data_IF_298852941013
#
_entry.id   IF_298852941013
#
_cell.length_a   1.000
_cell.length_b   1.000
_cell.length_c   1.000
_cell.angle_alpha   90.00
_cell.angle_beta   90.00
_cell.angle_gamma   90.00
#
_symmetry.space_group_name_H-M   'P 1'
#
loop_
_entity.id
_entity.type
_entity.pdbx_description
1 polymer ?
#
# COMPACT_ATOMS: atom_id res chain seq x y z
N UNK A 1 -44.06 -83.15 31.29
CA UNK A 1 -44.23 -82.71 30.16
C UNK A 1 -43.84 -81.15 29.95
N UNK A 2 -42.03 -80.81 29.26
CA UNK A 2 -41.88 -80.80 28.09
C UNK A 2 -42.21 -79.84 27.59
N UNK A 3 -41.81 -78.74 27.46
CA UNK A 3 -40.28 -78.67 26.49
C UNK A 3 -39.38 -77.19 26.97
N UNK A 4 -37.86 -76.88 27.24
CA UNK A 4 -37.15 -77.09 26.86
C UNK A 4 -36.94 -75.46 26.03
N UNK A 5 -35.61 -74.69 25.36
CA UNK A 5 -34.83 -75.23 25.68
C UNK A 5 -33.71 -73.80 25.73
N UNK A 6 -32.93 -73.28 27.21
CA UNK A 6 -32.03 -73.16 27.01
C UNK A 6 -30.92 -72.26 26.08
N UNK A 7 -30.01 -71.60 26.74
CA UNK A 7 -29.11 -71.77 27.78
C UNK A 7 -28.59 -70.31 27.94
N UNK A 8 -28.49 -69.58 29.12
CA UNK A 8 -28.05 -68.98 30.25
C UNK A 8 -26.49 -68.26 29.88
N UNK A 9 -25.66 -67.16 30.33
CA UNK A 9 -25.21 -66.76 31.97
C UNK A 9 -24.84 -65.32 31.48
N UNK A 10 -24.48 -65.08 33.03
CA UNK A 10 -24.30 -64.53 34.01
C UNK A 10 -23.87 -62.78 34.44
N UNK A 11 -24.37 -62.55 35.78
CA UNK A 11 -24.51 -62.09 36.99
C UNK A 11 -22.94 -61.63 37.40
N UNK A 12 -22.36 -60.41 37.62
CA UNK A 12 -22.93 -60.09 38.72
C UNK A 12 -21.38 -59.94 39.95
N UNK A 13 -21.04 -58.35 40.56
CA UNK A 13 -19.68 -58.12 40.98
C UNK A 13 -18.61 -57.83 40.32
N UNK A 14 -17.91 -57.04 41.03
CA UNK A 14 -17.74 -56.08 41.84
C UNK A 14 -16.96 -54.63 41.42
N UNK A 15 -17.72 -53.21 41.86
CA UNK A 15 -16.81 -52.56 42.29
C UNK A 15 -15.65 -51.36 41.57
N UNK A 16 -15.41 -50.16 42.20
CA UNK A 16 -14.76 -49.80 41.86
C UNK A 16 -14.03 -49.20 40.34
N UNK A 17 -14.10 -48.07 39.75
CA UNK A 17 -13.37 -46.37 39.37
C UNK A 17 -11.54 -47.31 38.82
N UNK A 18 -11.83 -46.53 37.66
CA UNK A 18 -10.77 -45.45 37.21
C UNK A 18 -10.81 -45.04 36.27
N UNK A 19 -10.59 -43.67 35.56
CA UNK A 19 -10.68 -42.70 34.46
C UNK A 19 -9.22 -42.56 34.17
N UNK A 20 -8.46 -42.11 32.85
CA UNK A 20 -7.92 -41.93 32.22
C UNK A 20 -7.08 -42.85 31.20
N UNK A 21 -6.23 -42.26 30.01
CA UNK A 21 -5.14 -42.80 29.32
C UNK A 21 -6.14 -43.32 27.41
N UNK A 22 -6.36 -42.26 27.30
CA UNK A 22 -6.15 -42.56 25.23
C UNK A 22 -4.91 -42.09 25.19
N UNK A 23 -4.30 -42.62 24.78
CA UNK A 23 -2.48 -42.11 23.78
C UNK A 23 -2.53 -42.80 22.56
N UNK A 24 -1.08 -42.03 22.22
CA UNK A 24 -0.45 -42.18 20.69
C UNK A 24 -0.91 -41.35 19.44
N UNK A 25 -0.47 -40.44 18.68
CA UNK A 25 0.13 -40.25 18.02
C UNK A 25 1.71 -39.87 18.00
N UNK A 26 2.30 -40.43 17.20
CA UNK A 26 4.48 -40.46 18.39
C UNK A 26 4.56 -38.93 17.41
N UNK A 27 5.00 -38.08 18.61
CA UNK A 27 6.24 -37.38 17.72
C UNK A 27 7.92 -37.65 17.70
N UNK A 28 8.40 -37.21 16.84
CA UNK A 28 10.37 -37.49 17.01
C UNK A 28 10.54 -36.59 17.78
N UNK A 29 11.37 -37.08 18.89
CA UNK A 29 12.37 -36.38 19.50
C UNK A 29 13.63 -36.84 19.45
N UNK A 30 14.33 -35.39 18.43
CA UNK A 30 15.60 -35.31 18.67
C UNK A 30 15.97 -34.98 20.14
N UNK A 31 17.12 -35.51 21.00
CA UNK A 31 17.37 -34.92 21.80
C UNK A 31 18.33 -33.70 21.93
N UNK A 32 17.26 -32.90 22.58
CA UNK A 32 17.87 -31.82 23.03
C UNK A 32 18.32 -31.79 24.15
N UNK A 33 19.54 -31.82 24.28
CA UNK A 33 20.80 -31.51 25.28
C UNK A 33 20.10 -30.76 26.06
N UNK A 34 19.85 -30.70 27.02
CA UNK A 34 19.34 -29.95 28.82
C UNK A 34 21.43 -29.65 29.00
N UNK A 35 21.89 -28.60 28.71
CA UNK A 35 22.95 -28.18 29.28
C UNK A 35 22.05 -27.39 30.11
N UNK A 36 22.11 -27.80 31.80
CA UNK A 36 21.91 -27.17 32.77
C UNK A 36 23.10 -26.49 32.85
N UNK A 37 23.73 -25.20 32.53
CA UNK A 37 24.93 -24.57 32.72
C UNK A 37 24.37 -23.91 34.26
N UNK A 38 25.65 -24.24 34.98
CA UNK A 38 25.49 -24.46 36.57
C UNK A 38 26.18 -23.16 36.92
N UNK A 39 25.67 -22.15 36.80
CA UNK A 39 26.09 -20.87 37.56
C UNK A 39 27.10 -20.60 38.54
N UNK A 40 28.44 -20.55 38.21
CA UNK A 40 29.24 -20.03 39.31
C UNK A 40 29.19 -18.92 39.26
N UNK A 41 29.85 -18.02 40.49
CA UNK A 41 30.09 -16.55 40.68
C UNK A 41 31.12 -16.07 39.91
N UNK A 42 31.92 -16.67 38.82
CA UNK A 42 32.92 -15.70 38.21
C UNK A 42 32.30 -16.06 36.42
N UNK A 43 31.65 -16.65 36.60
CA UNK A 43 31.00 -17.06 34.99
C UNK A 43 29.81 -15.51 34.32
N UNK A 44 30.19 -14.32 34.75
CA UNK A 44 29.75 -13.43 34.56
C UNK A 44 30.01 -13.01 32.77
N UNK A 45 30.79 -13.12 32.29
CA UNK A 45 31.38 -13.24 30.96
C UNK A 45 30.85 -13.83 29.55
N UNK A 46 29.56 -14.06 29.93
CA UNK A 46 29.12 -14.71 28.56
C UNK A 46 28.74 -13.44 27.43
N UNK A 47 29.53 -13.12 26.71
CA UNK A 47 29.50 -12.60 25.40
C UNK A 47 27.88 -12.70 24.86
N UNK A 48 26.94 -12.10 25.08
CA UNK A 48 25.60 -12.39 24.07
C UNK A 48 25.78 -11.97 22.84
N UNK A 49 26.29 -12.72 22.13
CA UNK A 49 26.47 -12.66 20.49
C UNK A 49 25.37 -12.61 19.53
N UNK A 50 24.89 -11.29 20.06
CA UNK A 50 23.66 -11.10 18.93
C UNK A 50 23.63 -11.01 17.40
N UNK A 51 22.77 -12.38 16.85
CA UNK A 51 23.12 -13.10 15.37
C UNK A 51 23.09 -11.67 14.79
N UNK A 52 24.26 -11.51 13.80
CA UNK A 52 24.16 -10.14 12.75
C UNK A 52 22.46 -10.59 12.15
N UNK A 53 21.82 -9.44 12.12
CA UNK A 53 20.43 -9.53 11.59
C UNK A 53 20.58 -10.28 10.13
N UNK A 54 19.77 -11.23 9.36
CA UNK A 54 19.90 -11.67 7.75
C UNK A 54 20.37 -10.70 7.38
N UNK A 55 21.42 -9.78 5.90
CA UNK A 55 21.25 -9.16 5.14
C UNK A 55 20.74 -9.53 3.96
N UNK A 56 19.34 -9.56 3.80
CA UNK A 56 19.39 -10.07 2.40
C UNK A 56 19.21 -9.61 1.60
N UNK A 57 19.30 -9.77 0.04
CA UNK A 57 19.47 -8.93 -1.02
C UNK A 57 18.71 -7.54 -1.22
N UNK A 58 17.06 -8.16 -0.47
CA UNK A 58 16.12 -6.89 -0.72
C UNK A 58 16.18 -5.99 0.64
N UNK A 59 16.91 -6.79 1.80
CA UNK A 59 17.57 -5.07 2.77
C UNK A 59 18.46 -4.57 2.27
N UNK A 60 19.38 -5.04 1.70
CA UNK A 60 20.62 -4.23 1.05
C UNK A 60 20.15 -3.06 -0.01
N UNK A 61 19.23 -3.07 -0.77
CA UNK A 61 17.86 -2.34 -1.75
C UNK A 61 17.64 -1.12 -0.77
N UNK A 62 16.23 -1.77 -0.14
CA UNK A 62 15.76 -0.73 0.90
C UNK A 62 17.14 -0.07 1.59
N UNK A 63 17.90 -0.81 2.40
CA UNK A 63 19.14 0.10 3.04
C UNK A 63 19.89 1.40 2.00
N UNK A 64 19.68 0.73 0.56
CA UNK A 64 20.44 1.77 0.21
C UNK A 64 19.62 2.96 -0.56
N UNK A 65 18.56 2.99 -0.38
CA UNK A 65 17.31 3.82 -0.76
C UNK A 65 16.47 4.69 0.65
N UNK A 66 16.73 4.36 1.53
CA UNK A 66 16.19 4.42 2.41
C UNK A 66 16.73 5.97 2.84
N UNK A 67 15.69 6.65 3.75
CA UNK A 67 15.51 8.70 4.02
C UNK A 67 15.41 8.63 4.99
N UNK A 68 16.11 9.15 5.33
CA UNK A 68 16.37 9.25 7.40
C UNK A 68 15.12 10.75 7.78
N UNK A 69 15.38 11.41 6.40
CA UNK A 69 13.87 12.91 6.69
C UNK A 69 12.90 11.92 6.53
N UNK A 70 12.19 11.30 5.80
CA UNK A 70 11.18 10.83 5.49
C UNK A 70 10.73 9.86 6.40
N UNK A 71 11.71 9.04 6.72
CA UNK A 71 11.37 7.81 8.12
C UNK A 71 11.29 8.51 9.33
N UNK A 72 11.72 9.66 9.51
CA UNK A 72 11.53 10.58 11.04
C UNK A 72 9.99 10.54 10.68
N UNK A 73 9.15 11.80 10.07
CA UNK A 73 8.19 12.00 9.68
C UNK A 73 7.20 10.68 9.78
N UNK A 74 7.54 9.37 8.66
CA UNK A 74 6.80 8.64 9.07
C UNK A 74 6.42 7.44 10.89
N UNK A 75 7.66 7.85 11.24
CA UNK A 75 7.28 7.58 12.90
C UNK A 75 6.46 8.60 13.33
N UNK A 76 6.94 9.64 13.08
CA UNK A 76 5.66 10.82 14.29
C UNK A 76 4.22 10.46 13.76
N UNK A 77 4.02 10.30 12.33
CA UNK A 77 2.84 10.45 11.56
C UNK A 77 2.08 8.96 12.27
N UNK A 78 2.93 7.52 12.37
CA UNK A 78 2.54 6.31 13.11
C UNK A 78 1.62 6.93 14.18
N UNK A 79 2.99 7.64 15.47
CA UNK A 79 2.53 7.84 16.34
C UNK A 79 1.20 8.86 16.48
N UNK A 80 1.09 9.50 15.97
CA UNK A 80 0.32 10.57 15.81
C UNK A 80 -1.42 9.60 15.12
N UNK A 81 -1.34 8.48 14.50
CA UNK A 81 -2.24 7.77 14.03
C UNK A 81 -2.69 6.67 15.38
N UNK A 82 -1.87 6.26 16.07
CA UNK A 82 -2.11 5.45 17.38
C UNK A 82 -2.74 6.29 18.66
N UNK A 83 -2.43 7.64 18.65
CA UNK A 83 -3.10 8.63 19.57
C UNK A 83 -4.10 8.89 19.39
N UNK A 84 -4.79 9.02 18.24
CA UNK A 84 -5.81 10.10 17.69
C UNK A 84 -6.74 8.33 17.73
N UNK A 85 -6.50 6.76 17.52
CA UNK A 85 -7.10 5.64 17.42
C UNK A 85 -7.10 4.97 18.69
N UNK A 86 -6.64 5.71 19.87
CA UNK A 86 -6.62 5.53 21.13
C UNK A 86 -7.77 6.18 21.30
N UNK A 87 -7.69 7.58 21.39
CA UNK A 87 -8.58 8.96 21.61
C UNK A 87 -10.08 8.41 21.26
N UNK A 88 -10.28 7.80 19.96
CA UNK A 88 -11.08 7.52 19.08
C UNK A 88 -12.20 6.56 20.05
N UNK A 89 -11.23 5.34 20.46
CA UNK A 89 -11.50 3.96 22.03
C UNK A 89 -12.04 4.49 22.85
N UNK A 90 -11.23 5.74 23.63
CA UNK A 90 -12.15 6.22 24.82
C UNK A 90 -13.08 6.77 24.71
N UNK A 91 -13.69 7.45 23.36
CA UNK A 91 -14.71 8.36 23.22
C UNK A 91 -16.20 7.03 23.78
N UNK A 92 -16.00 6.53 24.76
CA UNK A 92 -16.66 6.08 25.81
C UNK A 92 -17.17 7.01 26.79
N UNK A 93 -16.09 7.93 27.04
CA UNK A 93 -15.92 9.23 27.89
C UNK A 93 -15.75 10.21 26.89
N UNK A 94 -16.35 11.33 26.35
CA UNK A 94 -16.03 12.08 25.23
C UNK A 94 -16.26 13.61 26.20
N UNK A 95 -14.91 13.76 26.26
CA UNK A 95 -14.41 15.23 26.82
C UNK A 95 -14.68 16.34 25.49
N UNK A 96 -15.02 16.99 25.80
CA UNK A 96 -15.10 18.07 25.08
C UNK A 96 -14.22 18.63 23.57
N UNK A 97 -13.40 18.36 23.94
CA UNK A 97 -11.84 18.44 22.85
C UNK A 97 -12.02 17.38 21.53
N UNK A 98 -12.41 16.00 22.03
CA UNK A 98 -12.53 15.50 20.85
C UNK A 98 -13.84 15.79 20.25
N UNK A 99 -15.03 15.95 20.85
CA UNK A 99 -16.08 16.34 19.95
C UNK A 99 -15.86 17.70 18.69
N UNK A 100 -14.83 18.63 19.54
CA UNK A 100 -14.40 19.88 18.84
C UNK A 100 -13.78 19.50 17.19
N UNK A 101 -12.61 18.60 17.90
CA UNK A 101 -11.79 17.74 16.89
C UNK A 101 -12.88 16.95 15.97
N UNK A 102 -13.38 16.46 16.21
CA UNK A 102 -14.07 15.22 15.22
C UNK A 102 -14.94 16.23 14.21
N UNK A 103 -15.37 17.54 14.80
CA UNK A 103 -16.65 18.56 14.03
C UNK A 103 -15.37 19.17 13.01
N UNK A 104 -14.47 20.12 13.53
CA UNK A 104 -13.04 20.28 12.62
C UNK A 104 -12.43 19.42 11.90
N UNK A 105 -12.85 18.23 11.72
CA UNK A 105 -12.48 17.05 10.49
C UNK A 105 -13.85 17.13 9.45
N UNK A 106 -14.47 17.06 9.90
CA UNK A 106 -16.52 16.64 9.47
C UNK A 106 -16.12 17.62 8.38
N UNK A 107 -15.82 19.11 9.13
CA UNK A 107 -16.32 20.17 8.26
C UNK A 107 -15.29 20.69 7.17
N UNK A 108 -13.66 20.11 7.68
CA UNK A 108 -12.63 19.99 6.22
C UNK A 108 -13.00 18.94 5.43
N UNK A 109 -13.84 17.86 5.52
CA UNK A 109 -14.19 16.93 4.86
C UNK A 109 -15.25 17.41 3.93
N UNK A 110 -16.29 18.46 4.46
CA UNK A 110 -17.44 18.67 3.44
C UNK A 110 -16.59 20.21 3.16
N UNK A 111 -16.10 21.04 3.27
CA UNK A 111 -15.21 22.09 2.81
C UNK A 111 -14.21 21.50 1.18
N UNK A 112 -13.62 20.14 1.49
CA UNK A 112 -12.81 19.56 0.21
C UNK A 112 -13.91 18.69 -0.72
N UNK A 113 -15.46 19.08 -0.43
CA UNK A 113 -16.28 17.84 -0.70
C UNK A 113 -15.88 18.06 -3.06
N UNK A 114 -15.99 19.21 -3.64
CA UNK A 114 -15.12 19.15 -4.70
C UNK A 114 -14.03 18.77 -5.19
N UNK A 115 -13.14 18.77 -4.28
CA UNK A 115 -11.53 18.18 -4.68
C UNK A 115 -11.24 16.74 -4.50
N UNK A 116 -12.56 16.46 -3.33
CA UNK A 116 -12.35 14.62 -4.11
C UNK A 116 -13.38 14.16 -4.69
N UNK A 117 -14.56 15.23 -5.32
CA UNK A 117 -15.33 14.40 -6.26
C UNK A 117 -14.02 14.33 -7.25
N UNK A 118 -13.40 15.66 -7.63
CA UNK A 118 -12.27 15.83 -8.80
C UNK A 118 -11.14 14.51 -8.71
N UNK A 119 -10.66 14.70 -7.77
CA UNK A 119 -9.98 13.10 -7.39
C UNK A 119 -10.63 12.00 -8.07
N UNK A 120 -11.87 11.61 -7.89
CA UNK A 120 -12.20 10.40 -7.68
C UNK A 120 -12.70 10.61 -9.45
N UNK A 121 -13.05 11.42 -10.05
CA UNK A 121 -13.16 11.64 -11.53
C UNK A 121 -11.96 11.46 -11.87
N UNK A 122 -10.52 11.66 -12.13
CA UNK A 122 -9.31 11.45 -12.16
C UNK A 122 -9.11 10.10 -12.31
N UNK A 123 -9.40 9.57 -10.62
CA UNK A 123 -8.94 8.21 -10.76
C UNK A 123 -9.87 7.16 -11.59
N UNK A 124 -11.12 7.45 -11.54
CA UNK A 124 -11.99 6.94 -12.81
C UNK A 124 -11.20 7.32 -14.33
N UNK A 125 -11.23 7.90 -14.66
CA UNK A 125 -10.66 8.67 -15.94
C UNK A 125 -8.54 7.60 -15.83
N UNK A 126 -8.14 7.10 -15.07
CA UNK A 126 -7.19 6.28 -15.22
C UNK A 126 -7.52 4.82 -15.54
N UNK A 127 -8.68 4.69 -15.02
CA UNK A 127 -9.02 3.07 -15.21
C UNK A 127 -9.13 3.08 -16.67
N UNK A 128 -8.61 2.04 -17.40
CA UNK A 128 -8.94 1.67 -18.54
C UNK A 128 -10.77 1.74 -19.18
N UNK A 129 -11.54 1.07 -18.35
CA UNK A 129 -12.78 1.18 -18.75
C UNK A 129 -13.73 1.93 -17.92
N UNK A 130 -12.93 3.48 -17.49
CA UNK A 130 -13.74 4.14 -16.66
C UNK A 130 -14.76 3.64 -15.55
N UNK A 131 -14.13 2.79 -14.71
CA UNK A 131 -15.08 1.90 -13.49
C UNK A 131 -14.43 1.64 -12.79
N UNK A 132 -14.28 1.37 -11.74
CA UNK A 132 -13.84 1.33 -10.32
C UNK A 132 -14.64 0.32 -8.90
N UNK A 133 -14.30 -0.88 -8.57
CA UNK A 133 -14.95 -1.38 -7.97
C UNK A 133 -15.14 -0.56 -5.94
N UNK A 134 -16.27 -0.37 -5.90
CA UNK A 134 -16.69 0.42 -4.20
C UNK A 134 -15.32 -0.07 -3.42
N UNK A 135 -15.35 -1.37 -3.14
CA UNK A 135 -14.44 -1.88 -2.38
C UNK A 135 -12.95 -1.72 -2.57
N UNK A 136 -12.56 -0.97 -3.50
CA UNK A 136 -11.34 -1.18 -3.69
C UNK A 136 -11.07 0.86 -3.15
N UNK A 137 -12.17 1.42 -3.65
CA UNK A 137 -12.56 2.82 -2.82
C UNK A 137 -12.05 2.96 -1.59
N UNK A 138 -12.93 1.90 -0.68
CA UNK A 138 -13.42 1.57 0.54
C UNK A 138 -11.55 1.17 1.41
N UNK A 139 -10.87 0.70 0.51
CA UNK A 139 -10.07 -0.02 1.20
C UNK A 139 -8.79 1.43 1.47
N UNK A 140 -8.79 2.69 0.20
CA UNK A 140 -7.82 3.90 0.03
C UNK A 140 -8.60 4.82 0.68
N UNK A 141 -9.93 4.43 1.32
CA UNK A 141 -10.52 6.03 1.63
C UNK A 141 -10.09 7.38 2.33
N UNK A 142 -9.41 7.06 3.15
CA UNK A 142 -8.74 8.04 4.30
C UNK A 142 -7.54 8.53 3.37
N UNK A 143 -6.85 7.96 2.35
CA UNK A 143 -6.08 8.16 1.55
C UNK A 143 -6.41 9.23 0.22
N UNK A 144 -7.87 9.31 -0.32
CA UNK A 144 -8.62 10.11 -1.16
C UNK A 144 -8.93 11.08 -0.23
N UNK A 145 -9.07 10.96 0.95
CA UNK A 145 -10.11 11.83 1.62
C UNK A 145 -11.82 11.83 1.44
N UNK A 146 -12.22 10.78 1.57
CA UNK A 146 -13.21 10.28 1.38
C UNK A 146 -14.49 9.97 2.27
N UNK A 147 -15.13 10.86 2.83
CA UNK A 147 -16.14 10.45 4.06
C UNK A 147 -16.83 8.83 4.46
N UNK A 148 -16.91 8.63 5.27
CA UNK A 148 -17.19 6.94 5.78
C UNK A 148 -18.74 6.39 5.08
N UNK A 149 -19.49 7.60 4.42
CA UNK A 149 -20.80 7.51 3.95
C UNK A 149 -20.33 7.64 2.38
N UNK A 150 -19.25 7.77 1.81
CA UNK A 150 -19.27 8.46 0.61
C UNK A 150 -19.92 7.82 -0.72
N UNK A 151 -20.97 6.28 -0.51
CA UNK A 151 -21.42 6.05 -1.20
C UNK A 151 -22.88 7.13 -1.41
N UNK A 152 -22.89 7.57 -0.22
CA UNK A 152 -24.19 8.39 -0.36
C UNK A 152 -23.88 9.89 -0.46
N UNK A 153 -23.07 9.85 0.08
CA UNK A 153 -22.51 11.75 0.14
C UNK A 153 -21.52 12.15 -0.85
N UNK A 154 -21.36 11.29 -1.62
CA UNK A 154 -20.30 11.90 -3.28
C UNK A 154 -21.26 10.53 -4.12
N UNK A 155 -21.24 9.62 -4.19
CA UNK A 155 -21.91 8.83 -5.55
C UNK A 155 -23.05 8.97 -5.75
N UNK A 156 -24.27 9.06 -5.13
CA UNK A 156 -25.94 9.49 -5.04
C UNK A 156 -25.91 10.65 -6.04
N UNK A 157 -25.26 11.49 -4.98
CA UNK A 157 -25.45 13.44 -4.22
C UNK A 157 -24.70 13.52 -6.23
N UNK A 158 -23.46 12.91 -6.67
CA UNK A 158 -23.29 13.24 -7.78
C UNK A 158 -23.24 12.37 -9.01
N UNK A 159 -25.03 12.13 -9.01
CA UNK A 159 -25.54 10.81 -10.03
C UNK A 159 -25.35 11.43 -12.18
N UNK A 160 -25.25 13.10 -11.85
CA UNK A 160 -24.59 13.28 -13.17
C UNK A 160 -23.00 12.83 -13.58
N UNK A 161 -22.25 12.39 -12.52
CA UNK A 161 -20.91 12.48 -12.63
C UNK A 161 -20.44 10.98 -12.77
N UNK A 162 -21.35 9.86 -11.41
CA UNK A 162 -21.19 8.90 -11.04
C UNK A 162 -22.09 7.81 -11.26
N UNK A 163 -22.22 7.14 -12.42
CA UNK A 163 -22.98 6.02 -12.12
C UNK A 163 -22.97 5.01 -11.20
N UNK A 164 -23.49 4.81 -10.22
CA UNK A 164 -23.57 3.09 -9.55
C UNK A 164 -23.89 2.33 -10.76
N UNK A 165 -23.15 0.97 -10.56
CA UNK A 165 -23.46 0.31 -11.75
C UNK A 165 -23.50 -1.39 -10.58
N UNK A 166 -25.20 -1.87 -10.38
CA UNK A 166 -25.01 -3.00 -9.24
C UNK A 166 -24.85 -2.25 -7.70
N UNK A 167 -24.43 -2.91 -6.72
CA UNK A 167 -24.40 -2.88 -5.37
C UNK A 167 -22.74 -2.51 -5.45
N UNK A 168 -21.95 -2.89 -6.37
CA UNK A 168 -20.16 -2.83 -6.28
C UNK A 168 -19.72 -2.21 -7.08
N UNK A 169 -20.04 -1.61 -8.06
CA UNK A 169 -19.10 -1.14 -8.92
C UNK A 169 -19.47 0.76 -9.01
N UNK A 170 -18.38 1.44 -9.56
CA UNK A 170 -18.85 2.71 -10.07
C UNK A 170 -18.55 3.23 -11.28
N UNK A 171 -19.33 3.89 -11.99
CA UNK A 171 -18.58 4.01 -13.58
C UNK A 171 -18.38 5.46 -13.44
N UNK A 172 -17.60 6.23 -14.23
CA UNK A 172 -17.84 7.51 -14.53
C UNK A 172 -18.54 7.69 -15.86
N UNK A 173 -19.50 8.96 -15.72
CA UNK A 173 -20.53 9.18 -16.50
C UNK A 173 -20.32 10.29 -17.92
N UNK A 174 -20.22 11.52 -17.52
CA UNK A 174 -19.07 11.94 -18.91
C UNK A 174 -17.54 12.04 -18.16
N UNK A 175 -16.84 12.17 -19.70
CA UNK A 175 -15.65 11.80 -19.70
C UNK A 175 -15.14 13.70 -19.64
N UNK A 176 -14.39 14.32 -18.45
CA UNK A 176 -14.14 15.61 -18.24
C UNK A 176 -12.62 15.65 -18.85
N UNK A 177 -12.41 15.99 -19.86
CA UNK A 177 -11.29 16.29 -20.43
C UNK A 177 -10.50 17.20 -20.17
N UNK A 178 -10.97 18.46 -19.21
CA UNK A 178 -10.47 19.75 -18.52
C UNK A 178 -9.65 18.75 -17.29
N UNK A 179 -10.09 17.96 -16.52
CA UNK A 179 -9.53 16.68 -15.51
C UNK A 179 -8.25 16.17 -16.11
N UNK A 180 -8.04 16.17 -17.28
CA UNK A 180 -7.27 15.33 -17.87
C UNK A 180 -5.98 15.51 -18.23
N UNK A 181 -5.35 16.21 -17.09
CA UNK A 181 -3.74 16.86 -16.81
C UNK A 181 -3.51 16.14 -15.79
N UNK A 182 -2.26 15.60 -16.07
CA UNK A 182 -1.49 14.92 -14.80
C UNK A 182 -0.49 16.02 -14.02
N UNK A 183 -0.62 16.04 -12.73
CA UNK A 183 0.30 16.73 -12.27
C UNK A 183 1.42 16.59 -12.46
N UNK A 184 2.17 16.33 -13.13
CA UNK A 184 3.42 15.97 -13.37
C UNK A 184 3.27 16.65 -14.97
N UNK A 185 2.53 17.16 -15.66
CA UNK A 185 2.54 17.78 -16.22
C UNK A 185 2.72 19.22 -16.58
N UNK A 186 1.63 19.71 -15.24
CA UNK A 186 1.65 20.89 -14.54
C UNK A 186 3.03 21.55 -14.06
N UNK A 187 3.70 20.22 -13.55
CA UNK A 187 5.58 20.84 -12.94
C UNK A 187 5.72 20.78 -14.48
N UNK A 188 6.30 19.91 -15.76
CA UNK A 188 6.43 20.33 -16.55
C UNK A 188 6.29 21.53 -17.06
N UNK A 189 5.39 22.31 -17.16
CA UNK A 189 4.47 23.52 -17.88
C UNK A 189 5.44 24.84 -16.98
N UNK A 190 5.66 24.64 -15.64
CA UNK A 190 6.45 25.22 -15.38
C UNK A 190 7.98 24.92 -15.06
N UNK A 191 8.44 24.36 -15.31
CA UNK A 191 9.78 23.70 -15.70
C UNK A 191 9.84 24.50 -16.99
N UNK A 192 9.29 24.66 -17.97
CA UNK A 192 9.56 25.10 -19.22
C UNK A 192 9.70 26.73 -19.54
N UNK A 193 8.16 27.15 -19.15
CA UNK A 193 8.03 28.83 -18.43
C UNK A 193 8.72 29.61 -17.93
N UNK A 194 9.44 29.00 -16.50
CA UNK A 194 10.28 29.68 -15.61
C UNK A 194 11.69 29.45 -15.27
N UNK A 195 12.07 28.08 -15.83
CA UNK A 195 13.44 28.04 -15.95
C UNK A 195 14.01 27.63 -17.55
N UNK A 196 13.10 27.97 -18.46
CA UNK A 196 14.16 27.92 -19.57
C UNK A 196 14.24 26.73 -19.84
N UNK A 197 13.76 25.57 -19.67
CA UNK A 197 14.32 24.11 -20.16
C UNK A 197 13.76 23.82 -21.64
N UNK A 198 14.53 22.96 -22.22
CA UNK A 198 14.55 22.55 -23.30
C UNK A 198 12.76 22.04 -23.28
N UNK A 199 11.73 21.98 -24.08
CA UNK A 199 10.84 21.09 -24.40
C UNK A 199 11.60 19.54 -24.56
N UNK A 200 12.48 19.17 -25.50
CA UNK A 200 12.85 17.95 -25.76
C UNK A 200 13.41 17.06 -24.37
N UNK A 201 13.80 18.05 -23.65
CA UNK A 201 14.61 17.49 -22.23
C UNK A 201 13.53 17.22 -20.90
N UNK A 202 11.91 17.57 -21.05
CA UNK A 202 11.38 17.73 -19.58
C UNK A 202 9.74 17.09 -20.01
N UNK A 203 9.86 17.12 -21.56
CA UNK A 203 8.23 16.80 -22.05
C UNK A 203 7.69 15.09 -21.76
N UNK A 204 8.49 14.64 -21.25
CA UNK A 204 8.12 13.10 -20.22
C UNK A 204 9.34 12.70 -19.50
N UNK A 205 9.47 13.73 -18.90
CA UNK A 205 10.49 13.44 -17.23
C UNK A 205 9.16 13.90 -16.44
N UNK A 206 9.84 13.57 -15.12
CA UNK A 206 9.98 13.59 -13.45
C UNK A 206 10.61 14.17 -13.25
N UNK A 207 10.08 14.60 -11.83
CA UNK A 207 10.64 15.22 -10.47
C UNK A 207 11.50 14.21 -10.18
N UNK A 208 12.95 14.61 -9.51
CA UNK A 208 14.08 13.45 -9.18
C UNK A 208 14.62 14.26 -8.48
N UNK A 209 14.55 13.48 -7.27
CA UNK A 209 15.00 14.02 -5.72
C UNK A 209 15.94 12.80 -5.40
N UNK A 210 17.28 12.46 -5.01
CA UNK A 210 17.81 11.56 -4.55
C UNK A 210 17.90 11.64 -2.64
N UNK A 211 17.78 10.75 -2.15
CA UNK A 211 18.33 11.03 -0.40
C UNK A 211 19.15 10.84 -0.51
N UNK A 212 19.99 12.04 0.70
CA UNK A 212 21.16 12.80 1.21
C UNK A 212 21.95 11.34 1.42
N UNK A 213 23.18 11.12 0.37
CA UNK A 213 24.44 10.04 0.21
C UNK A 213 23.82 9.12 -0.44
N UNK A 214 22.95 9.00 -1.52
CA UNK A 214 22.38 8.08 -2.07
C UNK A 214 23.97 7.86 -2.95
N UNK A 215 24.02 6.43 -3.79
CA UNK A 215 25.56 6.29 -4.38
C UNK A 215 24.93 6.37 -5.65
N UNK A 216 25.20 7.52 -6.19
CA UNK A 216 25.07 7.34 -8.03
C UNK A 216 26.17 6.69 -8.33
N UNK A 217 25.76 5.38 -9.09
CA UNK A 217 26.99 4.12 -9.83
C UNK A 217 27.11 4.80 -11.19
N UNK A 218 28.25 4.29 -11.72
CA UNK A 218 29.37 4.74 -13.39
C UNK A 218 27.85 4.55 -14.34
N UNK A 219 27.29 5.45 -15.27
CA UNK A 219 26.49 5.71 -16.05
C UNK A 219 24.73 5.32 -15.73
N UNK A 220 24.71 5.61 -14.13
CA UNK A 220 23.50 6.05 -13.75
C UNK A 220 22.40 6.81 -14.60
N UNK A 221 23.51 7.96 -14.18
CA UNK A 221 22.81 9.40 -14.80
C UNK A 221 22.48 9.31 -16.17
N UNK A 222 23.19 8.62 -17.05
CA UNK A 222 23.15 8.62 -18.45
C UNK A 222 21.67 7.78 -18.61
N UNK A 223 22.09 6.24 -18.19
CA UNK A 223 20.57 5.72 -18.58
C UNK A 223 19.19 6.43 -17.91
N UNK A 224 18.83 7.36 -16.72
CA UNK A 224 18.38 7.92 -16.10
C UNK A 224 18.17 9.06 -17.01
N UNK A 225 18.92 9.82 -18.03
CA UNK A 225 18.64 10.85 -18.46
C UNK A 225 17.69 10.30 -20.04
N UNK A 226 18.52 8.97 -20.61
CA UNK A 226 17.32 8.72 -21.37
C UNK A 226 16.41 8.20 -21.59
N UNK A 227 16.04 7.32 -20.09
CA UNK A 227 14.84 7.11 -19.59
C UNK A 227 13.90 8.28 -19.36
N UNK A 228 14.30 9.75 -18.84
CA UNK A 228 13.41 10.45 -18.48
C UNK A 228 12.87 10.96 -19.98
N UNK A 229 14.06 10.77 -21.42
CA UNK A 229 13.85 11.29 -22.76
C UNK A 229 12.50 10.31 -23.32
N UNK A 230 12.32 9.00 -22.61
CA UNK A 230 11.79 8.10 -23.35
C UNK A 230 10.21 8.84 -23.58
N UNK A 231 9.52 8.47 -24.38
CA UNK A 231 8.02 8.42 -24.97
C UNK A 231 7.24 7.56 -24.42
N UNK A 232 6.18 7.92 -23.58
CA UNK A 232 4.72 7.26 -22.49
C UNK A 232 3.61 7.67 -23.24
N UNK A 233 2.76 6.60 -23.33
CA UNK A 233 1.08 7.33 -22.90
C UNK A 233 0.60 7.55 -21.60
N UNK A 234 0.18 8.80 -21.91
CA UNK A 234 -0.15 9.64 -20.76
C UNK A 234 -1.33 8.82 -19.56
N UNK A 235 -1.44 9.17 -18.36
CA UNK A 235 -2.13 8.39 -17.63
C UNK A 235 -3.69 8.26 -18.10
N UNK A 236 -4.34 9.69 -18.76
CA UNK A 236 -5.53 9.90 -19.01
C UNK A 236 -6.16 9.29 -20.62
N UNK A 237 -4.62 9.28 -21.02
CA UNK A 237 -4.38 8.61 -22.63
C UNK A 237 -5.04 7.34 -23.16
N UNK A 238 -6.69 7.09 -23.85
CA UNK A 238 -6.85 5.86 -24.51
C UNK A 238 -6.30 5.88 -25.87
N UNK A 239 -5.67 4.77 -25.90
CA UNK A 239 -5.26 4.49 -27.23
C UNK A 239 -4.55 3.30 -26.96
N UNK A 240 -4.62 2.16 -27.94
CA UNK A 240 -4.27 1.01 -27.82
C UNK A 240 -3.19 0.21 -27.06
N UNK A 241 -3.50 -1.31 -26.37
CA UNK A 241 -2.31 -1.35 -25.65
C UNK A 241 -0.89 -1.73 -26.07
N UNK A 242 -0.39 -1.44 -25.53
CA UNK A 242 1.38 -1.10 -26.57
C UNK A 242 1.53 -2.66 -26.79
N UNK A 243 1.92 -3.21 -27.52
CA UNK A 243 2.36 -4.31 -27.40
C UNK A 243 3.62 -4.66 -26.88
N UNK A 244 3.89 -5.03 -25.93
CA UNK A 244 5.14 -5.67 -25.47
C UNK A 244 6.12 -5.98 -26.08
N UNK A 245 5.80 -6.60 -27.01
CA UNK A 245 6.42 -7.03 -28.59
C UNK A 245 7.56 -6.02 -29.04
N UNK A 246 7.53 -5.26 -29.03
CA UNK A 246 8.47 -4.53 -29.67
C UNK A 246 9.94 -3.81 -28.77
N UNK A 247 10.80 -3.35 -29.18
CA UNK A 247 12.20 -2.96 -29.02
C UNK A 247 11.86 -1.86 -28.47
N UNK A 248 12.49 -1.77 -26.89
CA UNK A 248 12.05 -0.48 -26.08
C UNK A 248 10.43 -0.21 -25.59
N UNK A 249 9.66 -1.92 -26.20
CA UNK A 249 7.72 -1.38 -25.87
C UNK A 249 8.14 -2.03 -24.03
N UNK A 250 8.94 -2.60 -23.55
CA UNK A 250 9.04 -3.17 -21.99
C UNK A 250 9.35 -1.79 -21.14
N UNK A 251 10.47 -1.06 -21.49
CA UNK A 251 10.82 0.34 -20.90
C UNK A 251 9.61 1.47 -21.02
N UNK A 252 8.75 1.75 -22.30
CA UNK A 252 8.06 2.39 -22.49
C UNK A 252 6.63 2.13 -21.76
N UNK A 253 6.46 0.84 -21.45
CA UNK A 253 5.14 0.25 -20.41
C UNK A 253 5.75 0.83 -18.81
N UNK A 254 6.54 -0.12 -19.07
CA UNK A 254 7.02 0.54 -17.72
C UNK A 254 6.80 2.16 -16.79
N UNK A 255 7.45 3.00 -18.00
CA UNK A 255 7.58 4.12 -17.47
C UNK A 255 5.93 4.62 -17.82
N UNK A 256 5.09 4.23 -18.41
CA UNK A 256 3.76 4.51 -18.12
C UNK A 256 2.57 3.75 -16.94
N UNK A 257 3.56 2.69 -16.16
CA UNK A 257 2.72 2.50 -15.33
C UNK A 257 3.43 3.29 -13.88
N UNK A 258 4.95 3.54 -14.13
CA UNK A 258 5.51 5.16 -13.49
C UNK A 258 4.51 6.18 -12.96
N UNK A 259 4.13 6.13 -14.59
CA UNK A 259 3.10 7.42 -14.86
C UNK A 259 1.71 7.45 -14.04
N UNK A 260 1.18 6.16 -14.27
CA UNK A 260 0.05 6.03 -13.25
C UNK A 260 -0.11 6.11 -12.05
N UNK A 261 1.15 5.13 -11.64
CA UNK A 261 1.69 5.25 -9.93
C UNK A 261 1.85 7.04 -9.22
N UNK A 262 2.61 7.16 -10.27
CA UNK A 262 2.99 9.23 -9.98
C UNK A 262 1.05 10.12 -10.11
N UNK A 263 0.71 9.58 -11.06
CA UNK A 263 -0.61 10.35 -10.48
C UNK A 263 -1.55 9.60 -9.67
N UNK A 264 -1.97 8.56 -9.51
CA UNK A 264 -2.42 8.15 -8.59
C UNK A 264 -2.09 8.41 -7.25
N UNK A 265 -0.74 8.20 -6.80
CA UNK A 265 -0.04 9.23 -5.55
C UNK A 265 -0.58 10.54 -5.34
N UNK A 266 -0.61 10.92 -6.51
CA UNK A 266 -1.12 12.79 -6.70
C UNK A 266 -2.38 12.96 -5.97
N UNK A 267 -3.32 12.31 -6.35
CA UNK A 267 -4.39 12.23 -5.99
C UNK A 267 -4.36 12.05 -4.25
N UNK A 268 -3.81 11.47 -3.87
CA UNK A 268 -3.86 11.05 -2.20
C UNK A 268 -3.45 12.45 -1.34
N UNK A 269 -4.48 12.69 -0.42
CA UNK A 269 -3.97 14.04 1.04
C UNK A 269 -2.72 13.64 1.27
N UNK A 270 -1.75 12.48 1.66
CA UNK A 270 -0.39 12.50 2.46
C UNK A 270 0.64 12.52 0.75
N UNK A 271 -0.17 12.19 -0.51
CA UNK A 271 0.90 11.97 -1.25
C UNK A 271 1.72 10.14 -1.25
N UNK A 272 0.56 9.47 -0.52
CA UNK A 272 1.03 8.48 -0.18
C UNK A 272 0.32 7.37 0.11
N UNK A 273 0.63 5.76 -0.08
CA UNK A 273 -0.08 4.56 -0.10
C UNK A 273 0.53 3.42 0.65
N UNK A 274 -0.18 2.44 1.55
CA UNK A 274 0.09 1.01 1.49
C UNK A 274 0.24 0.30 0.27
N UNK A 275 1.63 -0.48 0.22
CA UNK A 275 2.12 -1.05 -1.38
C UNK A 275 0.68 -2.12 -1.79
N UNK A 276 0.34 -3.06 -0.57
CA UNK A 276 -0.88 -3.99 -0.91
C UNK A 276 -2.27 -3.24 -1.26
N UNK A 277 -2.57 -2.16 -0.57
CA UNK A 277 -3.85 -1.36 -1.80
C UNK A 277 -3.78 -1.52 -3.02
N UNK A 278 -2.57 -1.01 -3.63
CA UNK A 278 -2.10 -0.90 -5.35
C UNK A 278 -2.70 -2.38 -6.00
N UNK A 279 -2.44 -3.36 -4.99
CA UNK A 279 -3.03 -4.77 -5.69
C UNK A 279 -4.13 -4.87 -6.10
N UNK A 280 -5.18 -3.99 -5.49
CA UNK A 280 -6.75 -3.95 -6.06
C UNK A 280 -6.96 -3.14 -7.19
N UNK A 281 -6.25 -1.82 -7.40
CA UNK A 281 -6.41 -1.20 -8.39
C UNK A 281 -5.44 -1.93 -10.02
N UNK A 282 -4.84 -3.41 -9.94
CA UNK A 282 -4.01 -4.01 -10.87
C UNK A 282 -4.20 -4.03 -12.29
N UNK A 283 -5.96 -4.35 -11.93
CA UNK A 283 -6.52 -4.97 -13.37
C UNK A 283 -6.80 -3.67 -13.99
N UNK A 284 -7.46 -2.93 -13.09
CA UNK A 284 -8.39 -1.46 -13.44
C UNK A 284 -7.12 -0.30 -14.67
N UNK A 285 -5.96 -0.71 -13.73
CA UNK A 285 -4.92 0.25 -14.34
C UNK A 285 -3.97 -0.25 -15.22
N UNK A 286 -4.21 -1.77 -15.86
CA UNK A 286 -3.38 -2.54 -16.75
C UNK A 286 -2.40 -2.92 -16.29
N UNK A 287 -1.60 -2.77 -14.82
CA UNK A 287 -0.30 -2.91 -14.30
C UNK A 287 0.02 -4.35 -14.28
N UNK A 288 0.12 -4.85 -15.10
CA UNK A 288 0.52 -6.11 -15.52
C UNK A 288 1.99 -6.40 -14.64
N UNK A 289 2.88 -5.85 -14.59
CA UNK A 289 4.02 -5.93 -13.70
C UNK A 289 4.23 -6.06 -12.20
N UNK A 290 4.99 -6.16 -11.63
CA UNK A 290 6.02 -6.07 -10.50
C UNK A 290 5.56 -4.85 -9.82
N UNK A 291 4.59 -4.04 -8.74
CA UNK A 291 4.96 -2.76 -8.56
C UNK A 291 5.64 -2.35 -7.44
N UNK A 292 6.33 -3.23 -6.54
CA UNK A 292 7.23 -3.06 -5.95
C UNK A 292 8.19 -3.60 -6.80
N UNK A 293 8.92 -4.34 -7.16
CA UNK A 293 10.35 -3.78 -7.91
C UNK A 293 10.00 -2.77 -8.99
N UNK A 294 9.42 -2.58 -10.06
CA UNK A 294 9.44 -1.13 -10.66
C UNK A 294 9.59 0.12 -9.37
N UNK A 295 8.79 0.07 -8.35
CA UNK A 295 9.26 1.34 -7.58
C UNK A 295 10.47 1.30 -6.54
N UNK A 296 11.14 0.01 -6.20
CA UNK A 296 12.53 0.05 -6.22
C UNK A 296 13.21 0.44 -7.55
N UNK A 297 12.67 0.15 -8.93
CA UNK A 297 13.81 0.91 -9.93
C UNK A 297 13.95 2.27 -10.11
N UNK A 298 13.07 3.08 -9.61
CA UNK A 298 12.59 4.83 -9.25
C UNK A 298 12.97 5.05 -8.15
N UNK A 299 14.05 5.18 -7.72
CA UNK A 299 14.36 5.27 -6.01
C UNK A 299 14.24 6.98 -6.39
N UNK A 300 14.75 8.00 -7.18
CA UNK A 300 14.73 9.46 -7.11
C UNK A 300 13.15 9.90 -7.34
N UNK A 301 11.85 8.96 -7.87
CA UNK A 301 10.56 9.24 -7.46
C UNK A 301 10.23 8.87 -6.91
N UNK A 302 9.94 7.41 -6.10
CA UNK A 302 9.61 6.85 -5.01
C UNK A 302 10.66 6.86 -3.93
N UNK A 303 9.46 6.77 -2.72
CA UNK A 303 10.32 6.43 -1.47
C UNK A 303 9.41 5.32 -1.18
N UNK A 304 9.85 4.22 -0.77
CA UNK A 304 9.55 2.97 -0.10
C UNK A 304 9.92 2.97 1.67
N UNK A 305 8.67 3.52 2.30
CA UNK A 305 8.89 3.30 3.82
C UNK A 305 8.66 1.37 4.54
N UNK A 306 9.48 1.12 4.94
CA UNK A 306 8.71 0.12 5.85
C UNK A 306 8.62 0.08 7.45
N UNK A 307 8.70 1.79 8.09
CA UNK A 307 8.24 1.94 9.05
C UNK A 307 6.94 1.68 9.54
N UNK A 308 7.07 0.17 9.96
CA UNK A 308 5.33 0.10 9.93
C UNK A 308 5.16 -1.61 10.18
N UNK A 309 3.79 -2.06 10.16
CA UNK A 309 3.32 -3.47 9.74
C UNK A 309 3.87 -3.50 8.23
N UNK A 310 3.43 -2.42 7.60
CA UNK A 310 2.65 -2.43 6.09
C UNK A 310 4.24 -1.87 5.50
N UNK A 311 4.48 -2.20 4.47
CA UNK A 311 5.26 -0.92 3.20
C UNK A 311 4.72 -0.23 2.61
N UNK A 312 4.64 0.89 2.69
CA UNK A 312 4.12 2.19 2.04
C UNK A 312 4.75 3.01 1.37
N UNK A 313 4.57 3.63 0.04
CA UNK A 313 5.01 3.94 -0.96
C UNK A 313 4.72 5.71 -0.94
N UNK A 314 5.67 6.40 -1.19
CA UNK A 314 5.79 8.25 -1.29
C UNK A 314 5.92 8.50 -2.57
N UNK A 315 5.65 9.83 -2.73
CA UNK A 315 6.06 10.66 -4.03
C UNK A 315 7.39 11.69 -3.38
N UNK A 316 8.36 11.57 -3.72
CA UNK A 316 9.60 12.11 -2.96
C UNK A 316 9.53 13.44 -3.55
N UNK A 317 8.90 13.78 -4.07
CA UNK A 317 8.45 15.39 -4.49
C UNK A 317 7.85 16.42 -3.07
N UNK A 318 6.55 15.56 -3.22
CA UNK A 318 5.98 15.96 -1.85
C UNK A 318 6.60 16.57 -0.41
N UNK A 319 8.15 15.83 -0.16
CA UNK A 319 8.53 15.50 1.20
C UNK A 319 9.68 16.79 1.06
N UNK A 320 10.65 16.85 -0.02
CA UNK A 320 11.65 17.41 -0.56
C UNK A 320 11.92 19.01 0.29
#
# INVERSE_FOLDING_TARGET
>A
MALGSLFTSHKIRTLEVFRVAIGQRKVSYYPLLNDTIAFGPFNKNTQKRWKKPVVSAQTRLEDRIRDLKIDKLMNELKRLRIVLKLHELMSNRRGPYMVDLIEEEDKVIKESEIVVVQRLKKLLMISTNGILHIHALRLIRRELGLPEDFRESILLKYSSDFKLVDLEIVALVPRDESLAVADVEKWREKEYREKWLSEFETRYAFQIHFPTGFKIEKGFREKLKNWQRLPYLKPYEKKEVVRVRTCGGVERFEKRVVSILHEFLSLTVEKMVEIERLSHFRKDFSMEINVLELLLKHPGIFYISTKGSTQTVLLREAYN
#
